data_IF_131083699551
#
_entry.id   IF_131083699551
#
_cell.length_a   1.000
_cell.length_b   1.000
_cell.length_c   1.000
_cell.angle_alpha   90.00
_cell.angle_beta   90.00
_cell.angle_gamma   90.00
#
_symmetry.space_group_name_H-M   'P 1'
#
loop_
_entity.id
_entity.type
_entity.pdbx_description
1 polymer ?
#
# COMPACT_ATOMS: atom_id res chain seq x y z
N UNK A 1 -12.65 24.99 -16.04
CA UNK A 1 -11.67 24.10 -16.59
C UNK A 1 -11.09 24.01 -17.53
N UNK A 2 -10.26 24.24 -17.90
CA UNK A 2 -9.23 23.91 -18.90
C UNK A 2 -9.11 22.82 -19.31
N UNK A 3 -8.64 22.54 -21.14
CA UNK A 3 -8.68 21.24 -21.38
C UNK A 3 -7.57 21.20 -21.27
N UNK A 4 -6.52 21.42 -20.83
CA UNK A 4 -5.06 21.15 -20.26
C UNK A 4 -5.14 20.12 -18.82
N UNK A 5 -6.38 21.20 -17.99
CA UNK A 5 -6.21 20.42 -16.89
C UNK A 5 -6.54 19.08 -16.58
N UNK A 6 -7.78 18.80 -17.55
CA UNK A 6 -8.24 17.34 -17.87
C UNK A 6 -7.33 16.11 -18.67
N UNK A 7 -6.91 17.16 -19.59
CA UNK A 7 -5.60 16.12 -20.07
C UNK A 7 -4.46 15.70 -18.76
N UNK A 8 -4.42 16.14 -18.27
CA UNK A 8 -3.65 16.21 -16.89
C UNK A 8 -3.74 15.39 -15.83
N UNK A 9 -5.22 15.27 -15.27
CA UNK A 9 -5.58 14.57 -14.68
C UNK A 9 -5.94 12.94 -15.12
N UNK A 10 -5.86 12.63 -17.06
CA UNK A 10 -6.25 11.50 -17.04
C UNK A 10 -4.54 11.06 -17.41
N UNK A 11 -4.19 11.61 -17.63
CA UNK A 11 -2.42 11.12 -17.80
C UNK A 11 -1.75 11.40 -16.48
N UNK A 12 -2.23 11.49 -14.99
CA UNK A 12 -2.06 11.07 -13.88
C UNK A 12 -2.27 9.63 -13.25
N UNK A 13 -3.39 9.73 -14.20
CA UNK A 13 -4.19 8.48 -13.78
C UNK A 13 -3.65 7.23 -14.49
N UNK A 14 -3.65 7.30 -15.87
CA UNK A 14 -2.71 6.49 -16.49
C UNK A 14 -1.45 5.82 -15.84
N UNK A 15 -0.57 7.35 -15.41
CA UNK A 15 1.01 6.98 -15.24
C UNK A 15 0.28 5.88 -13.76
N UNK A 16 -0.45 6.10 -12.80
CA UNK A 16 -0.62 5.67 -11.78
C UNK A 16 -0.86 4.03 -11.55
N UNK A 17 -1.41 3.75 -13.23
CA UNK A 17 -1.88 2.25 -13.43
C UNK A 17 -0.29 1.64 -13.98
N UNK A 18 0.69 2.81 -14.31
CA UNK A 18 1.92 1.97 -15.47
C UNK A 18 1.70 1.86 -16.55
N UNK A 19 0.26 2.81 -17.40
CA UNK A 19 0.37 2.29 -18.76
C UNK A 19 0.84 3.69 -19.62
N UNK A 20 1.84 2.86 -20.26
CA UNK A 20 2.88 3.60 -21.47
C UNK A 20 1.69 4.40 -22.47
N UNK A 21 0.47 3.76 -23.14
CA UNK A 21 -0.23 4.66 -23.59
C UNK A 21 -1.72 4.27 -23.45
N UNK A 22 -2.42 5.46 -24.08
CA UNK A 22 -3.73 5.31 -24.04
C UNK A 22 -4.49 4.46 -24.31
N UNK A 23 -3.84 3.19 -25.19
CA UNK A 23 -4.09 2.02 -25.64
C UNK A 23 -4.16 1.01 -24.21
N UNK A 24 -2.70 0.85 -23.99
CA UNK A 24 -2.96 0.05 -22.80
C UNK A 24 -3.75 0.87 -21.61
N UNK A 25 -3.87 1.91 -21.28
CA UNK A 25 -5.25 2.75 -20.07
C UNK A 25 -6.13 1.95 -20.59
N UNK A 26 -6.31 1.92 -21.83
CA UNK A 26 -8.00 1.45 -21.74
C UNK A 26 -8.02 0.02 -22.00
N UNK A 27 -7.30 -1.11 -22.28
CA UNK A 27 -7.20 -2.09 -21.89
C UNK A 27 -7.56 -2.29 -20.56
N UNK A 28 -6.65 -1.96 -19.81
CA UNK A 28 -6.66 -1.70 -18.48
C UNK A 28 -7.77 -2.05 -17.74
N UNK A 29 -8.62 -0.43 -18.38
CA UNK A 29 -9.42 -0.27 -17.68
C UNK A 29 -10.85 -1.01 -18.17
N UNK A 30 -10.99 -1.87 -19.01
CA UNK A 30 -11.85 -2.89 -20.11
C UNK A 30 -12.42 -1.80 -20.81
N UNK A 31 -12.18 -0.25 -21.18
CA UNK A 31 -12.71 0.19 -22.41
C UNK A 31 -12.14 0.33 -23.17
N UNK A 32 -13.02 1.26 -24.31
CA UNK A 32 -12.49 1.45 -25.58
C UNK A 32 -11.63 2.83 -25.82
N UNK A 33 -10.53 2.51 -26.58
CA UNK A 33 -9.86 3.99 -26.20
C UNK A 33 -10.58 5.20 -26.95
N UNK A 34 -11.44 4.88 -27.67
CA UNK A 34 -12.37 6.11 -27.96
C UNK A 34 -13.07 7.08 -26.34
N UNK A 35 -13.53 5.76 -25.59
CA UNK A 35 -13.63 6.72 -23.94
C UNK A 35 -12.39 7.58 -23.76
N UNK A 36 -11.51 7.11 -23.50
CA UNK A 36 -10.37 7.91 -23.02
C UNK A 36 -10.35 9.06 -23.78
N UNK A 37 -10.26 8.73 -25.54
CA UNK A 37 -10.34 10.34 -26.01
C UNK A 37 -11.35 10.92 -25.94
N UNK A 38 -12.61 10.27 -25.51
CA UNK A 38 -13.85 11.54 -25.13
C UNK A 38 -13.62 11.96 -23.61
N UNK A 39 -12.67 11.42 -22.95
CA UNK A 39 -12.42 11.79 -21.33
C UNK A 39 -11.56 13.11 -21.08
N UNK A 40 -10.97 13.12 -22.58
CA UNK A 40 -9.66 14.38 -22.81
C UNK A 40 -10.46 15.52 -23.17
N UNK A 41 -11.67 15.35 -24.05
CA UNK A 41 -12.55 16.19 -25.02
C UNK A 41 -13.58 16.58 -23.38
N UNK A 42 -13.97 15.70 -23.23
CA UNK A 42 -14.40 16.23 -21.60
C UNK A 42 -14.44 17.08 -20.53
N UNK A 43 -13.24 16.84 -20.77
CA UNK A 43 -12.23 18.12 -19.58
C UNK A 43 -12.81 16.98 -18.15
N UNK A 44 -12.52 15.76 -18.50
CA UNK A 44 -12.29 15.45 -16.91
C UNK A 44 -12.62 13.07 -17.27
N UNK A 45 -12.34 12.58 -15.89
CA UNK A 45 -12.83 11.18 -15.93
C UNK A 45 -13.65 11.40 -15.27
N UNK A 46 -14.80 10.68 -15.60
CA UNK A 46 -15.83 10.18 -14.24
C UNK A 46 -15.67 9.88 -13.06
N UNK A 47 -15.90 10.25 -12.29
CA UNK A 47 -15.09 9.63 -10.80
C UNK A 47 -15.47 8.54 -10.47
N UNK A 48 -16.65 7.55 -10.67
CA UNK A 48 -16.48 6.14 -10.61
C UNK A 48 -15.33 5.58 -11.25
N UNK A 49 -14.73 6.03 -12.34
CA UNK A 49 -13.34 5.73 -12.93
C UNK A 49 -12.19 6.13 -12.34
N UNK A 50 -12.22 7.36 -12.03
CA UNK A 50 -10.61 7.35 -10.91
C UNK A 50 -10.86 7.15 -10.15
N UNK A 51 -12.34 6.82 -8.65
CA UNK A 51 -12.45 5.61 -7.97
C UNK A 51 -11.57 4.28 -8.15
N UNK A 52 -12.12 3.76 -9.03
CA UNK A 52 -11.97 2.73 -9.56
C UNK A 52 -10.37 2.59 -9.85
N UNK A 53 -9.96 3.29 -10.46
CA UNK A 53 -8.35 3.83 -10.87
C UNK A 53 -7.90 3.55 -9.43
N UNK A 54 -8.02 4.72 -8.44
CA UNK A 54 -7.34 4.80 -7.25
C UNK A 54 -7.09 3.68 -6.34
N UNK A 55 -8.46 2.46 -6.23
CA UNK A 55 -8.40 1.65 -5.68
C UNK A 55 -7.48 0.62 -6.30
N UNK A 56 -7.84 0.21 -7.99
CA UNK A 56 -6.78 -0.73 -8.48
C UNK A 56 -4.80 -0.29 -8.17
N UNK A 57 -4.87 0.96 -8.02
CA UNK A 57 -3.27 1.30 -7.89
C UNK A 57 -3.62 0.72 -6.20
N UNK A 58 -3.98 1.10 -5.36
CA UNK A 58 -3.62 0.98 -3.94
C UNK A 58 -3.58 -0.48 -3.92
N UNK A 59 -4.49 -1.39 -4.65
CA UNK A 59 -4.19 -3.01 -4.45
C UNK A 59 -2.74 -3.53 -5.13
N UNK A 60 -2.61 -3.07 -6.47
CA UNK A 60 -1.15 -3.10 -6.86
C UNK A 60 0.00 -2.54 -5.68
N UNK A 61 0.03 -1.46 -5.06
CA UNK A 61 0.94 -0.94 -4.10
C UNK A 61 0.78 -2.63 -2.96
N UNK A 62 -0.50 -2.94 -2.39
CA UNK A 62 -0.98 -3.84 -1.06
C UNK A 62 0.31 -5.00 -1.38
N UNK A 63 0.23 -5.48 -3.14
CA UNK A 63 0.51 -6.52 -3.77
C UNK A 63 2.00 -7.03 -3.59
N UNK A 64 2.36 -5.62 -4.14
CA UNK A 64 3.58 -5.98 -4.47
C UNK A 64 4.36 -5.22 -3.32
N UNK A 65 3.83 -5.27 -1.87
CA UNK A 65 3.99 -5.39 -0.50
C UNK A 65 4.33 -6.86 0.19
N UNK A 66 3.05 -7.15 -0.51
CA UNK A 66 2.84 -8.34 -0.21
C UNK A 66 3.89 -9.40 -0.54
N UNK A 67 3.81 -9.52 -1.61
CA UNK A 67 5.29 -10.09 -2.70
C UNK A 67 6.56 -9.90 -2.09
N UNK A 68 6.86 -8.54 -1.63
CA UNK A 68 8.32 -8.25 -0.47
C UNK A 68 7.80 -8.69 0.95
N UNK A 69 7.39 -8.59 1.18
CA UNK A 69 7.02 -9.42 2.68
C UNK A 69 7.13 -10.70 2.66
N UNK A 70 6.31 -11.46 1.49
CA UNK A 70 6.50 -13.06 2.11
C UNK A 70 7.09 -14.06 0.89
N UNK A 71 7.84 -13.12 -0.49
CA UNK A 71 8.04 -13.90 -1.67
C UNK A 71 9.73 -13.51 -1.83
N UNK A 72 9.93 -12.44 -0.64
CA UNK A 72 11.41 -12.21 -0.84
C UNK A 72 11.84 -13.17 0.40
N UNK A 73 13.30 -13.21 0.33
CA UNK A 73 13.89 -14.42 1.47
C UNK A 73 14.26 -13.39 3.11
N UNK A 74 14.45 -12.21 2.48
CA UNK A 74 14.45 -11.40 3.76
C UNK A 74 13.35 -11.06 4.18
N UNK A 75 11.84 -10.20 3.23
CA UNK A 75 10.87 -10.59 3.89
C UNK A 75 10.14 -11.22 4.88
N UNK A 76 10.51 -12.48 5.15
CA UNK A 76 10.02 -13.37 6.23
C UNK A 76 11.01 -12.51 7.47
N UNK A 77 12.06 -11.95 7.95
CA UNK A 77 12.92 -11.24 8.69
C UNK A 77 12.00 -10.29 9.33
N UNK A 78 11.95 -9.06 8.42
CA UNK A 78 10.96 -8.00 8.33
C UNK A 78 9.12 -8.39 9.07
N UNK A 79 8.91 -9.30 8.44
CA UNK A 79 7.34 -9.64 9.36
C UNK A 79 7.80 -9.95 10.33
N UNK A 80 8.37 -11.02 10.38
CA UNK A 80 8.79 -11.48 12.03
C UNK A 80 9.00 -10.42 13.32
N UNK A 81 9.83 -9.44 12.51
CA UNK A 81 10.16 -8.37 13.48
C UNK A 81 8.71 -6.94 13.62
N UNK A 82 8.22 -7.14 12.57
CA UNK A 82 6.80 -6.15 12.79
C UNK A 82 6.11 -6.74 13.67
N UNK A 83 5.99 -8.39 13.70
CA UNK A 83 5.21 -9.18 14.43
C UNK A 83 5.48 -9.00 16.26
N UNK A 84 7.25 -9.04 15.82
CA UNK A 84 7.43 -8.91 17.63
C UNK A 84 7.25 -7.95 18.33
N UNK A 85 7.17 -6.88 17.41
CA UNK A 85 6.89 -5.04 17.76
C UNK A 85 5.12 -4.18 17.74
N UNK A 86 4.87 -5.14 17.43
CA UNK A 86 3.24 -5.12 16.92
C UNK A 86 2.59 -5.15 18.21
N UNK A 87 1.49 -4.13 18.99
CA UNK A 87 0.82 -4.36 19.91
C UNK A 87 -0.20 -5.62 19.86
N UNK A 88 -0.13 -6.37 21.11
CA UNK A 88 -0.90 -7.31 20.52
C UNK A 88 -2.59 -7.31 20.36
N UNK A 89 -2.95 -6.09 21.21
CA UNK A 89 -4.24 -5.30 21.13
C UNK A 89 -4.18 -4.62 19.54
N UNK A 90 -3.22 -4.04 18.63
CA UNK A 90 -3.47 -3.50 16.86
C UNK A 90 -3.88 -5.08 16.12
N UNK A 91 -3.59 -6.22 16.79
CA UNK A 91 -3.91 -7.39 15.82
C UNK A 91 -5.23 -8.25 16.52
N UNK A 92 -5.35 -8.25 17.63
CA UNK A 92 -6.43 -8.85 18.58
C UNK A 92 -7.55 -7.97 18.82
N UNK A 93 -8.00 -7.78 17.86
CA UNK A 93 -9.14 -6.66 18.12
C UNK A 93 -10.39 -7.32 17.99
N UNK A 94 -11.92 -7.25 18.50
CA UNK A 94 -13.13 -7.85 17.95
C UNK A 94 -13.91 -7.19 16.92
N UNK A 95 -12.94 -5.87 16.39
CA UNK A 95 -13.59 -5.61 14.96
C UNK A 95 -15.26 -5.16 14.81
N UNK A 96 -15.39 -5.22 16.06
CA UNK A 96 -17.20 -4.82 15.88
C UNK A 96 -17.80 -4.16 14.56
N UNK A 97 -18.60 -5.08 13.75
CA UNK A 97 -19.46 -4.15 12.85
C UNK A 97 -18.44 -4.80 11.36
N UNK A 98 -17.05 -5.36 11.31
CA UNK A 98 -16.63 -5.86 10.25
C UNK A 98 -17.26 -7.45 10.02
N UNK A 99 -16.98 -7.28 9.03
CA UNK A 99 -17.27 -9.09 8.21
C UNK A 99 -15.73 -9.14 8.98
N UNK A 100 -16.05 -11.07 8.99
CA UNK A 100 -14.30 -11.79 8.70
C UNK A 100 -13.21 -11.10 7.67
N UNK A 101 -13.78 -10.83 6.09
CA UNK A 101 -12.72 -10.80 5.34
C UNK A 101 -12.49 -9.20 5.78
N UNK A 102 -13.28 -8.47 6.05
CA UNK A 102 -13.02 -7.14 6.14
C UNK A 102 -11.79 -7.12 7.28
N UNK A 103 -12.38 -7.61 8.31
CA UNK A 103 -11.33 -7.87 9.52
C UNK A 103 -10.11 -8.82 9.39
N UNK A 104 -9.71 -9.07 8.73
CA UNK A 104 -8.73 -9.87 7.85
C UNK A 104 -8.23 -9.08 7.15
N UNK A 105 -8.46 -8.23 6.40
CA UNK A 105 -7.87 -7.00 5.40
C UNK A 105 -7.33 -5.96 6.50
N UNK A 106 -8.07 -5.59 7.40
CA UNK A 106 -7.66 -4.27 8.64
C UNK A 106 -6.30 -5.08 8.84
N UNK A 107 -6.27 -6.49 9.73
CA UNK A 107 -5.16 -7.40 10.46
C UNK A 107 -3.73 -6.83 9.13
N UNK A 108 -4.26 -7.32 8.33
CA UNK A 108 -3.11 -7.09 7.15
C UNK A 108 -2.47 -6.00 6.74
N UNK A 109 -3.59 -4.67 6.83
CA UNK A 109 -2.89 -3.24 6.68
C UNK A 109 -2.01 -3.26 7.53
N UNK A 110 -2.60 -3.35 9.11
CA UNK A 110 -1.57 -3.04 10.09
C UNK A 110 -0.27 -3.54 10.21
N UNK A 111 -0.12 -5.40 9.80
CA UNK A 111 1.02 -5.67 9.82
C UNK A 111 1.36 -5.17 8.66
N UNK A 112 1.53 -5.13 7.44
CA UNK A 112 1.98 -4.05 6.55
C UNK A 112 2.69 -2.68 7.01
N UNK A 113 1.80 -1.96 7.27
CA UNK A 113 2.17 -0.61 8.18
C UNK A 113 3.52 -1.08 8.78
N UNK A 114 3.11 -1.83 10.11
CA UNK A 114 4.43 -2.12 10.68
C UNK A 114 5.68 -2.64 10.50
N UNK A 115 5.63 -3.49 8.92
CA UNK A 115 6.80 -3.74 8.34
C UNK A 115 7.34 -2.97 7.69
N UNK A 116 6.26 -2.06 6.97
CA UNK A 116 6.93 -0.38 6.17
C UNK A 116 7.48 0.15 7.54
N UNK A 117 7.75 0.30 8.68
CA UNK A 117 8.51 1.26 10.01
C UNK A 117 9.66 0.44 10.01
N UNK A 118 9.75 -1.34 10.07
CA UNK A 118 10.54 -1.84 10.25
C UNK A 118 11.57 -1.68 9.64
N UNK A 119 11.23 -1.53 7.92
CA UNK A 119 12.55 -1.26 7.12
C UNK A 119 12.76 0.07 6.97
N UNK A 120 11.60 0.65 7.21
CA UNK A 120 13.05 2.24 8.00
C UNK A 120 13.90 2.01 8.89
N UNK A 121 13.79 1.80 9.38
CA UNK A 121 14.62 1.33 10.86
C UNK A 121 15.39 0.61 10.47
N UNK A 122 15.41 -0.61 9.62
CA UNK A 122 16.85 -1.67 8.89
C UNK A 122 17.27 -0.18 7.68
N UNK A 123 16.78 0.51 7.52
CA UNK A 123 17.51 1.31 6.74
C UNK A 123 17.98 0.87 5.30
N UNK A 124 17.80 0.28 4.81
CA UNK A 124 18.25 -1.02 3.64
C UNK A 124 19.35 -1.78 3.80
N UNK A 125 19.62 -2.01 5.20
CA UNK A 125 20.32 -3.37 5.77
C UNK A 125 19.41 -4.27 5.53
N UNK A 126 20.06 -5.50 4.82
CA UNK A 126 19.95 -6.85 4.17
C UNK A 126 19.71 -7.42 5.28
N UNK A 127 18.66 -8.19 6.20
CA UNK A 127 18.43 -8.93 7.37
C UNK A 127 17.87 -10.68 7.05
N UNK A 128 19.66 -11.15 6.68
CA UNK A 128 19.93 -12.30 5.90
C UNK A 128 20.52 -13.03 7.27
N UNK A 129 20.40 -12.97 8.20
CA UNK A 129 20.34 -13.99 9.59
C UNK A 129 19.90 -13.59 10.87
N UNK A 130 19.68 -14.52 11.78
CA UNK A 130 19.24 -14.60 13.14
C UNK A 130 19.89 -13.52 14.38
N UNK A 131 21.05 -12.73 13.90
CA UNK A 131 21.75 -11.93 14.63
C UNK A 131 21.26 -10.51 14.33
N UNK A 132 21.17 -10.48 13.11
CA UNK A 132 20.49 -9.41 12.46
C UNK A 132 19.55 -8.95 13.02
N UNK A 133 18.51 -9.62 13.14
CA UNK A 133 17.14 -9.76 12.91
C UNK A 133 16.71 -9.60 14.36
N UNK A 134 17.73 -10.04 15.17
CA UNK A 134 17.67 -9.80 16.71
C UNK A 134 18.11 -8.36 17.08
N UNK A 135 18.93 -7.94 16.83
CA UNK A 135 19.81 -6.73 16.23
C UNK A 135 18.60 -5.46 15.90
N UNK A 136 17.76 -5.99 15.11
CA UNK A 136 16.80 -4.79 14.52
C UNK A 136 15.49 -5.05 15.34
N UNK A 137 15.32 -6.16 16.35
CA UNK A 137 14.09 -6.22 17.01
C UNK A 137 14.53 -4.81 18.27
N UNK A 138 15.82 -5.55 18.76
CA UNK A 138 16.13 -4.99 20.05
C UNK A 138 16.06 -2.72 19.23
N UNK A 139 16.50 -2.38 18.30
CA UNK A 139 16.56 -1.28 17.93
C UNK A 139 15.04 -0.79 17.74
N UNK A 140 14.42 -1.82 17.30
CA UNK A 140 12.59 -1.30 17.42
C UNK A 140 12.45 -1.30 18.92
N UNK A 141 12.48 -1.69 19.71
CA UNK A 141 12.32 -2.50 21.25
C UNK A 141 12.69 -0.65 22.14
N UNK A 142 13.31 0.55 21.10
CA UNK A 142 13.47 1.75 21.71
C UNK A 142 12.02 2.67 21.58
N UNK A 143 12.14 3.46 22.67
CA UNK A 143 10.93 4.13 22.96
C UNK A 143 10.68 4.76 21.86
N UNK A 144 11.28 5.74 21.30
CA UNK A 144 10.94 6.26 20.03
C UNK A 144 10.53 5.66 18.95
N UNK A 145 10.48 4.59 18.51
CA UNK A 145 10.23 3.79 17.77
C UNK A 145 8.79 3.31 17.46
N UNK A 146 9.01 2.34 18.68
CA UNK A 146 6.92 2.49 19.82
C UNK A 146 6.26 3.47 19.38
N UNK A 147 6.83 4.60 20.24
CA UNK A 147 5.40 5.76 20.02
C UNK A 147 5.65 6.26 18.97
N UNK A 148 6.67 5.63 17.58
CA UNK A 148 6.24 6.19 16.37
C UNK A 148 5.27 5.14 15.46
N UNK A 149 5.40 3.99 16.01
CA UNK A 149 4.41 2.91 15.62
C UNK A 149 3.15 2.92 15.79
N UNK A 150 2.61 3.45 16.96
CA UNK A 150 1.62 3.72 17.78
C UNK A 150 1.22 4.71 16.94
N UNK A 151 1.83 5.79 16.99
CA UNK A 151 1.09 6.98 16.09
C UNK A 151 0.75 6.65 14.41
N UNK A 152 1.23 5.87 13.89
CA UNK A 152 1.40 5.41 12.42
C UNK A 152 -0.09 4.29 12.42
N UNK A 153 -0.27 3.37 13.52
CA UNK A 153 -1.58 2.25 13.43
C UNK A 153 -2.74 3.20 14.07
N UNK A 154 -2.26 4.54 14.52
CA UNK A 154 -3.97 5.67 15.34
C UNK A 154 -4.23 6.64 13.70
N UNK A 155 -3.54 6.54 12.86
CA UNK A 155 -4.03 7.81 11.33
C UNK A 155 -5.18 7.01 10.58
N UNK A 156 -4.82 5.54 10.76
CA UNK A 156 -5.55 5.11 8.91
C UNK A 156 -6.80 4.83 9.79
N UNK A 157 -7.30 5.14 10.92
CA UNK A 157 -8.71 4.55 11.53
C UNK A 157 -9.47 5.56 12.62
#
# INVERSE_FOLDING_TARGET
MSTEFANEQVDNLRALLGAETDQDFAQMLGVERSTIAQWRRRKGVPDRWARAIMSRSLQGHVDAQRFRVFGAGDGYFLAMAALAVLPKDAIDFDGAGLTDASLGDVRMQRLLHAVSHVSEVANGEAIDSFAKYENLVARLALPEHRARLEDRLRRDW
#
